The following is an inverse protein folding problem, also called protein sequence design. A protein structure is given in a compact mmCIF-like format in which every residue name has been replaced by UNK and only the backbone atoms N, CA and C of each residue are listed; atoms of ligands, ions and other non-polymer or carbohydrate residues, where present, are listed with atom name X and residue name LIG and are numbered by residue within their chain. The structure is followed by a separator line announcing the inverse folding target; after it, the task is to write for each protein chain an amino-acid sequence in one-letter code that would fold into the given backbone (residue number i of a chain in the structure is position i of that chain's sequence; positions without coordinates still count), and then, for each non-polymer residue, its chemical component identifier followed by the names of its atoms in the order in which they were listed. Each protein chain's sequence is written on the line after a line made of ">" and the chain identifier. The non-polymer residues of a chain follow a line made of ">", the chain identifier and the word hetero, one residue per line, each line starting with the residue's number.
data_IF_968003292755
#
_entry.id   IF_968003292755
#
_cell.length_a   1.000
_cell.length_b   1.000
_cell.length_c   1.000
_cell.angle_alpha   90.00
_cell.angle_beta   90.00
_cell.angle_gamma   90.00
#
_symmetry.space_group_name_H-M   'P 1'
#
loop_
_entity.id
_entity.type
_entity.pdbx_description
1 polymer ?
#
# COMPACT_ATOMS: atom_id res chain seq x y z
N UNK A 1 -50.42 -18.35 4.68
CA UNK A 1 -50.51 -19.48 4.36
C UNK A 1 -49.81 -19.16 3.18
N UNK A 2 -49.09 -20.22 1.95
CA UNK A 2 -48.64 -20.09 1.13
C UNK A 2 -47.82 -21.34 0.91
N UNK A 3 -47.55 -21.81 -0.65
CA UNK A 3 -47.08 -23.35 -0.79
C UNK A 3 -45.99 -23.21 -1.17
N UNK A 4 -45.17 -22.41 -1.59
CA UNK A 4 -44.02 -21.86 -2.28
C UNK A 4 -42.80 -22.17 -0.87
N UNK A 5 -41.95 -22.23 -1.55
CA UNK A 5 -40.22 -22.13 -0.14
C UNK A 5 -39.27 -21.08 -0.86
N UNK A 6 -39.71 -20.35 -1.77
CA UNK A 6 -39.21 -18.65 -1.87
C UNK A 6 -40.38 -17.59 -2.01
N UNK A 7 -40.19 -16.72 -1.03
CA UNK A 7 -40.82 -15.27 -1.80
C UNK A 7 -40.04 -14.21 -1.34
N UNK A 8 -40.11 -13.83 -2.99
CA UNK A 8 -39.39 -12.45 -3.34
C UNK A 8 -40.20 -11.23 -2.59
N UNK A 9 -39.72 -10.11 -1.68
CA UNK A 9 -40.44 -9.59 -1.41
C UNK A 9 -39.96 -7.85 -2.25
N UNK A 10 -40.63 -7.44 -2.81
CA UNK A 10 -40.82 -5.87 -4.02
C UNK A 10 -41.31 -4.61 -2.40
N UNK A 11 -40.77 -3.90 -3.13
CA UNK A 11 -40.93 -2.43 -2.24
C UNK A 11 -41.45 -1.29 -3.07
N UNK A 12 -43.18 -1.27 -2.83
CA UNK A 12 -43.45 -0.11 -3.31
C UNK A 12 -43.63 1.42 -2.09
N UNK A 13 -43.17 2.03 -2.90
CA UNK A 13 -42.95 3.56 -2.05
C UNK A 13 -44.36 4.48 -2.68
N UNK A 14 -45.08 4.44 -1.92
CA UNK A 14 -47.02 5.08 -2.13
C UNK A 14 -46.60 6.09 -1.36
N UNK A 15 -47.13 7.56 -1.74
CA UNK A 15 -47.08 8.94 -1.28
C UNK A 15 -48.17 8.63 0.19
N UNK A 16 -48.13 8.64 1.23
CA UNK A 16 -49.24 9.03 2.95
C UNK A 16 -50.22 9.92 1.96
N UNK A 17 -50.19 10.83 1.80
CA UNK A 17 -51.17 11.96 1.50
C UNK A 17 -51.40 11.82 -0.07
N UNK A 18 -50.66 11.94 -1.00
CA UNK A 18 -51.34 11.98 -2.75
C UNK A 18 -51.37 10.78 -2.86
N UNK A 19 -51.42 9.24 -2.16
CA UNK A 19 -51.20 8.10 -2.98
C UNK A 19 -50.66 7.65 -3.87
N UNK A 20 -49.69 8.44 -4.93
CA UNK A 20 -49.21 8.43 -5.54
C UNK A 20 -47.34 7.91 -5.58
N UNK A 21 -47.21 6.73 -7.13
CA UNK A 21 -46.18 6.03 -6.20
C UNK A 21 -44.66 6.73 -7.07
N UNK A 22 -43.67 6.72 -6.03
CA UNK A 22 -42.31 7.34 -6.32
C UNK A 22 -41.55 6.97 -7.10
N UNK A 23 -41.49 7.97 -8.74
CA UNK A 23 -40.94 7.05 -9.21
C UNK A 23 -39.15 7.91 -9.41
N UNK A 24 -38.44 7.34 -10.12
CA UNK A 24 -37.34 7.82 -9.92
C UNK A 24 -37.07 9.12 -11.29
N UNK A 25 -36.63 10.30 -10.88
CA UNK A 25 -36.33 11.29 -11.92
C UNK A 25 -35.15 10.48 -13.36
N UNK A 26 -35.74 11.08 -14.37
CA UNK A 26 -34.47 10.61 -15.49
C UNK A 26 -33.17 10.53 -14.99
N UNK A 27 -32.72 11.44 -14.42
CA UNK A 27 -31.36 11.49 -14.09
C UNK A 27 -30.74 10.46 -13.29
N UNK A 28 -31.84 10.18 -12.25
CA UNK A 28 -31.47 8.94 -11.44
C UNK A 28 -31.44 7.85 -12.56
N UNK A 29 -32.31 7.38 -13.22
CA UNK A 29 -32.16 6.42 -14.66
C UNK A 29 -31.00 6.58 -15.19
N UNK A 30 -30.52 7.72 -15.72
CA UNK A 30 -29.16 7.48 -16.43
C UNK A 30 -28.11 6.84 -15.76
N UNK A 31 -28.05 7.54 -14.33
CA UNK A 31 -26.66 7.70 -13.63
C UNK A 31 -26.69 6.36 -12.83
N UNK A 32 -28.30 5.46 -12.98
CA UNK A 32 -28.10 4.50 -11.71
C UNK A 32 -28.58 2.93 -12.56
N UNK A 33 -28.57 3.35 -13.55
CA UNK A 33 -29.52 2.38 -14.82
C UNK A 33 -30.91 1.41 -14.16
N UNK A 34 -31.23 2.05 -13.25
CA UNK A 34 -32.59 1.77 -12.86
C UNK A 34 -34.09 2.80 -13.58
N UNK A 35 -35.23 1.05 -13.34
CA UNK A 35 -36.70 1.72 -13.46
C UNK A 35 -37.35 2.09 -12.48
N UNK A 36 -37.32 1.16 -11.29
CA UNK A 36 -37.65 1.64 -10.64
C UNK A 36 -37.04 2.09 -9.17
N UNK A 37 -37.80 2.70 -8.29
CA UNK A 37 -36.73 3.44 -6.91
C UNK A 37 -36.57 1.93 -6.20
N UNK A 38 -37.28 0.77 -6.15
CA UNK A 38 -36.70 -0.28 -5.42
C UNK A 38 -35.63 -1.03 -5.76
N UNK A 39 -34.88 -0.97 -7.01
CA UNK A 39 -33.89 -1.06 -6.85
C UNK A 39 -32.87 -0.72 -6.35
N UNK A 40 -32.84 0.16 -5.80
CA UNK A 40 -31.58 0.72 -5.08
C UNK A 40 -31.40 0.20 -3.85
N UNK A 41 -32.10 -0.50 -3.51
CA UNK A 41 -32.80 -0.91 -2.40
C UNK A 41 -32.28 -2.52 -1.97
N UNK A 42 -31.70 -2.75 -1.21
CA UNK A 42 -31.70 -4.54 -0.55
C UNK A 42 -33.11 -5.28 -1.25
N UNK A 43 -32.72 -6.26 -2.00
CA UNK A 43 -34.50 -7.38 -2.30
C UNK A 43 -33.82 -7.97 -0.92
N UNK A 44 -35.30 -8.28 -0.42
CA UNK A 44 -35.99 -9.59 0.49
C UNK A 44 -36.36 -10.85 0.21
N UNK A 45 -35.78 -11.80 0.77
CA UNK A 45 -36.55 -13.20 -0.14
C UNK A 45 -36.97 -13.67 1.62
N UNK A 46 -37.88 -14.17 1.74
CA UNK A 46 -38.46 -15.58 2.95
C UNK A 46 -37.92 -16.39 2.48
N UNK A 47 -37.32 -17.34 2.94
CA UNK A 47 -36.92 -18.94 2.38
C UNK A 47 -37.65 -19.63 3.88
N UNK A 48 -38.65 -20.44 3.35
CA UNK A 48 -39.11 -21.59 3.98
C UNK A 48 -38.59 -23.39 3.06
N UNK A 49 -37.23 -22.93 4.31
CA UNK A 49 -36.29 -24.19 4.26
C UNK A 49 -37.06 -25.60 4.38
N UNK A 50 -38.18 -26.09 5.13
CA UNK A 50 -38.89 -26.85 5.50
C UNK A 50 -39.51 -27.50 4.13
N UNK A 51 -40.12 -26.68 3.65
CA UNK A 51 -40.70 -26.77 2.41
C UNK A 51 -40.11 -26.80 1.19
N UNK A 52 -39.01 -26.46 0.91
CA UNK A 52 -37.78 -27.58 0.10
C UNK A 52 -37.82 -28.64 -0.18
N UNK A 53 -38.28 -28.91 -1.52
CA UNK A 53 -38.31 -29.94 -2.10
C UNK A 53 -37.30 -31.13 -2.40
N UNK A 54 -35.88 -30.52 -2.06
CA UNK A 54 -34.53 -30.82 -2.43
C UNK A 54 -34.14 -30.78 -3.79
N UNK A 55 -34.78 -30.81 -4.67
CA UNK A 55 -34.76 -30.15 -6.37
C UNK A 55 -34.01 -28.99 -6.17
N UNK A 56 -32.66 -29.13 -6.66
CA UNK A 56 -32.13 -27.69 -6.89
C UNK A 56 -32.04 -27.43 -8.30
N UNK A 57 -32.88 -26.24 -8.32
CA UNK A 57 -33.33 -25.43 -9.96
C UNK A 57 -32.10 -24.64 -10.50
N UNK A 58 -31.25 -23.79 -9.45
CA UNK A 58 -30.56 -22.55 -9.57
C UNK A 58 -29.62 -22.73 -8.23
N UNK A 59 -28.63 -21.38 -8.35
CA UNK A 59 -27.62 -21.05 -7.26
C UNK A 59 -28.15 -21.14 -5.91
N UNK A 60 -29.48 -20.28 -5.78
CA UNK A 60 -30.41 -20.11 -4.84
C UNK A 60 -30.60 -21.24 -4.09
N UNK A 61 -31.40 -22.39 -4.99
CA UNK A 61 -32.11 -23.48 -4.23
C UNK A 61 -30.28 -24.64 -3.97
N UNK A 62 -29.54 -24.25 -4.59
CA UNK A 62 -28.11 -24.98 -3.93
C UNK A 62 -28.02 -24.21 -2.57
N UNK A 63 -28.31 -23.12 -2.28
CA UNK A 63 -27.79 -22.65 -0.84
C UNK A 63 -29.07 -22.98 0.11
N UNK A 64 -29.90 -23.58 -0.36
CA UNK A 64 -31.33 -23.37 0.50
C UNK A 64 -30.88 -25.18 0.55
N UNK A 65 -30.84 -26.12 -0.40
CA UNK A 65 -30.18 -27.46 -0.09
C UNK A 65 -29.46 -27.45 1.11
N UNK A 66 -28.65 -26.29 0.87
CA UNK A 66 -27.63 -26.55 2.19
C UNK A 66 -27.89 -25.93 3.80
N UNK A 67 -28.61 -25.09 3.72
CA UNK A 67 -29.48 -24.76 4.81
C UNK A 67 -30.16 -25.53 5.22
N UNK A 68 -30.84 -26.35 4.33
CA UNK A 68 -31.73 -27.61 4.90
C UNK A 68 -31.17 -28.62 5.78
N UNK A 69 -29.94 -29.31 4.81
CA UNK A 69 -29.19 -30.20 5.04
C UNK A 69 -27.82 -30.53 5.54
N UNK A 70 -27.42 -29.34 5.54
CA UNK A 70 -26.35 -29.02 6.29
C UNK A 70 -24.76 -29.79 5.72
N UNK A 71 -25.19 -29.79 4.28
CA UNK A 71 -24.59 -30.47 3.19
C UNK A 71 -24.30 -30.03 1.59
N UNK A 72 -23.55 -29.78 1.31
CA UNK A 72 -22.60 -29.77 -0.15
C UNK A 72 -22.21 -30.39 -0.55
N UNK A 73 -23.32 -30.85 -2.00
CA UNK A 73 -22.88 -32.04 -2.84
C UNK A 73 -21.45 -30.84 -3.86
N UNK A 74 -20.79 -32.31 -4.59
CA UNK A 74 -19.88 -31.95 -5.51
C UNK A 74 -20.30 -31.04 -6.48
N UNK A 75 -21.44 -31.07 -7.07
CA UNK A 75 -21.92 -30.64 -8.52
C UNK A 75 -22.33 -29.57 -8.07
N UNK A 76 -22.32 -28.50 -6.64
CA UNK A 76 -23.28 -27.40 -6.64
C UNK A 76 -21.64 -26.42 -7.44
N UNK A 77 -22.68 -25.45 -8.27
CA UNK A 77 -21.42 -24.23 -8.58
C UNK A 77 -21.99 -22.54 -7.69
N UNK A 78 -22.92 -22.66 -6.72
CA UNK A 78 -23.42 -21.48 -6.38
C UNK A 78 -22.14 -20.83 -5.64
N UNK A 79 -21.96 -19.64 -5.97
CA UNK A 79 -20.56 -18.38 -5.54
C UNK A 79 -21.04 -18.77 -4.18
N UNK A 80 -19.42 -19.10 -3.23
CA UNK A 80 -19.54 -19.07 -2.21
C UNK A 80 -19.37 -20.40 -1.59
N UNK A 81 -20.81 -21.50 -2.27
CA UNK A 81 -20.49 -22.62 -1.45
C UNK A 81 -19.27 -23.41 -1.33
N UNK A 82 -18.58 -23.62 -2.41
CA UNK A 82 -17.41 -24.47 -2.40
C UNK A 82 -16.03 -23.17 -0.99
N UNK A 83 -16.68 -22.59 -0.41
CA UNK A 83 -15.47 -21.73 0.22
C UNK A 83 -16.47 -22.07 1.99
N UNK A 84 -17.62 -22.16 1.89
CA UNK A 84 -18.38 -23.02 3.11
C UNK A 84 -18.21 -24.30 3.33
N UNK A 85 -17.78 -25.47 1.95
CA UNK A 85 -17.85 -26.34 2.15
C UNK A 85 -16.20 -26.63 3.31
N UNK A 86 -15.24 -25.86 3.01
CA UNK A 86 -14.24 -25.79 3.29
C UNK A 86 -14.16 -25.71 5.00
N UNK A 87 -15.12 -24.78 5.09
CA UNK A 87 -14.98 -24.54 6.96
C UNK A 87 -16.32 -24.95 7.45
N UNK A 88 -17.17 -25.67 6.69
CA UNK A 88 -17.54 -27.11 7.22
C UNK A 88 -17.12 -28.08 7.78
N UNK A 89 -16.29 -28.47 6.90
CA UNK A 89 -15.19 -29.52 6.94
C UNK A 89 -14.24 -29.07 8.09
N UNK A 90 -13.84 -28.09 8.81
CA UNK A 90 -13.03 -27.34 9.33
C UNK A 90 -13.71 -27.69 10.83
N UNK A 91 -15.20 -27.65 11.00
CA UNK A 91 -16.01 -27.45 12.00
C UNK A 91 -16.32 -29.15 12.36
N UNK A 92 -16.00 -29.56 11.28
CA UNK A 92 -16.45 -31.62 11.51
C UNK A 92 -14.79 -32.31 11.85
N UNK A 93 -13.88 -31.41 12.22
CA UNK A 93 -12.94 -32.25 12.59
C UNK A 93 -12.91 -32.84 14.14
N UNK A 94 -12.69 -33.93 14.01
CA UNK A 94 -12.28 -33.89 15.40
C UNK A 94 -11.89 -33.16 16.20
N UNK A 95 -11.98 -32.46 17.90
CA UNK A 95 -11.77 -31.28 18.81
C UNK A 95 -10.23 -31.56 18.50
N UNK A 96 -9.20 -32.49 18.98
CA UNK A 96 -7.92 -32.36 18.37
C UNK A 96 -7.19 -32.16 17.52
N UNK A 97 -7.90 -32.57 16.00
CA UNK A 97 -7.16 -31.86 14.76
C UNK A 97 -7.60 -30.42 14.27
N UNK A 98 -8.64 -30.06 14.98
CA UNK A 98 -9.46 -28.50 15.07
C UNK A 98 -8.40 -27.68 16.18
N UNK A 99 -7.79 -28.03 17.37
CA UNK A 99 -6.73 -27.50 17.56
C UNK A 99 -5.54 -27.46 17.33
N UNK A 100 -5.10 -28.44 16.75
CA UNK A 100 -3.99 -28.44 16.17
C UNK A 100 -3.82 -27.85 14.68
N UNK A 101 -5.04 -28.10 14.00
CA UNK A 101 -5.19 -26.79 12.72
C UNK A 101 -5.05 -25.45 13.29
N UNK A 102 -6.31 -25.20 14.34
CA UNK A 102 -5.94 -23.61 14.76
C UNK A 102 -4.97 -23.16 15.51
N UNK A 103 -4.08 -23.74 15.89
CA UNK A 103 -2.66 -23.95 16.45
C UNK A 103 -1.96 -23.40 15.40
N UNK A 104 -1.87 -24.17 14.05
CA UNK A 104 -0.78 -23.76 12.63
C UNK A 104 -0.97 -22.75 11.94
N UNK A 105 -2.73 -22.12 12.20
CA UNK A 105 -3.12 -20.29 11.94
C UNK A 105 -2.47 -19.69 12.62
N UNK A 106 -2.34 -19.82 14.27
CA UNK A 106 -1.76 -19.19 14.76
C UNK A 106 -0.60 -18.94 15.07
N UNK A 107 0.45 -19.91 14.92
CA UNK A 107 2.14 -20.28 14.26
C UNK A 107 2.10 -19.37 13.08
N UNK A 108 1.32 -19.25 11.97
CA UNK A 108 1.57 -18.59 10.71
C UNK A 108 1.04 -17.52 10.89
N UNK A 109 0.10 -16.60 11.50
CA UNK A 109 0.22 -15.73 12.13
C UNK A 109 0.79 -14.99 12.79
N UNK A 110 1.79 -15.89 13.57
CA UNK A 110 2.72 -14.97 14.29
C UNK A 110 3.68 -14.83 13.34
N UNK A 111 4.47 -15.66 12.45
CA UNK A 111 5.46 -15.57 12.03
C UNK A 111 5.23 -14.81 10.67
N UNK A 112 4.11 -14.23 10.07
CA UNK A 112 3.75 -12.94 9.54
C UNK A 112 3.73 -11.56 10.34
N UNK A 113 3.55 -11.52 11.60
CA UNK A 113 3.48 -10.26 12.14
C UNK A 113 5.35 -10.20 12.30
N UNK A 114 5.97 -11.40 12.83
CA UNK A 114 7.19 -11.29 12.98
C UNK A 114 7.79 -10.30 11.71
N UNK A 115 7.81 -11.43 10.74
CA UNK A 115 8.17 -10.69 9.61
C UNK A 115 7.98 -9.11 9.08
N UNK A 116 6.52 -8.57 9.85
CA UNK A 116 6.38 -7.50 9.36
C UNK A 116 6.97 -6.25 9.92
N UNK A 117 6.84 -6.87 11.32
CA UNK A 117 7.58 -6.04 12.49
C UNK A 117 9.39 -6.26 12.00
N UNK A 118 10.20 -7.52 11.71
CA UNK A 118 10.88 -6.83 10.94
C UNK A 118 11.75 -5.86 10.06
N UNK A 119 10.63 -6.17 9.06
CA UNK A 119 10.58 -4.74 7.65
C UNK A 119 10.56 -3.96 8.12
N UNK A 120 9.17 -3.81 9.30
CA UNK A 120 9.43 -2.36 9.40
C UNK A 120 10.26 -1.44 10.49
N UNK A 121 11.19 -2.54 11.26
CA UNK A 121 12.38 -1.99 12.05
C UNK A 121 13.45 -1.59 11.07
N UNK A 122 13.84 -2.57 9.80
CA UNK A 122 14.47 -2.56 8.90
C UNK A 122 14.25 -1.03 8.30
N UNK A 123 12.89 -0.87 7.78
CA UNK A 123 12.73 0.79 7.11
C UNK A 123 13.30 1.46 8.03
N UNK A 124 13.15 1.82 9.43
CA UNK A 124 13.02 2.73 10.20
C UNK A 124 14.17 2.83 10.57
N UNK A 125 15.70 1.92 10.42
CA UNK A 125 16.95 1.87 10.68
C UNK A 125 17.62 2.27 9.24
N UNK A 126 17.22 1.72 8.65
CA UNK A 126 17.79 2.06 7.20
C UNK A 126 17.97 3.90 7.03
N UNK A 127 16.14 4.32 7.12
CA UNK A 127 16.33 5.75 7.11
C UNK A 127 16.77 6.61 8.41
N UNK A 128 17.20 6.32 9.30
CA UNK A 128 17.84 6.92 10.46
C UNK A 128 19.66 7.03 10.29
N UNK A 129 19.97 6.20 9.42
CA UNK A 129 21.40 5.79 8.98
C UNK A 129 21.68 6.88 7.71
N UNK A 130 20.68 6.32 6.81
CA UNK A 130 20.58 7.17 5.36
C UNK A 130 20.62 8.98 5.94
N UNK A 131 19.74 9.07 7.12
CA UNK A 131 19.75 10.36 7.28
C UNK A 131 21.20 10.82 7.62
N UNK A 132 22.05 10.10 9.15
CA UNK A 132 22.64 9.83 9.22
C UNK A 132 24.13 10.45 8.96
N UNK A 133 24.34 9.69 7.49
CA UNK A 133 25.15 9.57 6.55
C UNK A 133 25.40 10.49 5.43
N UNK A 134 24.20 10.87 5.13
CA UNK A 134 23.86 11.92 4.31
C UNK A 134 23.77 13.98 5.28
N UNK A 135 23.72 13.52 6.08
CA UNK A 135 24.19 14.97 6.65
C UNK A 135 25.67 15.12 7.49
N UNK A 136 26.62 13.44 7.41
CA UNK A 136 27.96 13.82 7.68
C UNK A 136 28.52 13.74 6.38
N UNK A 137 28.17 13.44 5.17
CA UNK A 137 28.54 14.08 4.02
C UNK A 137 28.47 15.08 3.68
N UNK A 138 26.83 15.69 3.73
CA UNK A 138 26.56 17.36 3.35
C UNK A 138 27.79 18.16 3.86
N UNK A 139 27.80 17.91 5.24
CA UNK A 139 28.84 18.60 6.16
C UNK A 139 29.87 18.49 5.59
N UNK A 140 30.70 17.83 5.41
CA UNK A 140 32.25 17.76 4.75
C UNK A 140 32.11 17.91 3.42
N UNK A 141 31.24 18.23 2.18
CA UNK A 141 31.00 18.77 1.13
C UNK A 141 30.76 20.44 1.20
N UNK A 142 30.02 20.59 2.14
CA UNK A 142 29.67 21.81 2.36
C UNK A 142 31.06 22.75 3.15
N UNK A 143 31.67 21.95 3.63
CA UNK A 143 33.48 22.14 3.92
C UNK A 143 34.74 22.52 3.47
N UNK A 144 34.31 21.18 2.12
CA UNK A 144 35.16 21.45 0.60
C UNK A 144 35.10 22.41 0.11
N UNK A 145 33.48 22.45 -0.47
CA UNK A 145 33.73 23.59 -1.11
C UNK A 145 33.60 25.07 -0.66
N UNK A 146 33.57 25.02 0.97
CA UNK A 146 33.93 26.63 1.51
C UNK A 146 35.24 27.14 1.28
N UNK A 147 36.11 25.48 1.59
CA UNK A 147 37.70 25.91 1.37
C UNK A 147 38.04 26.32 -0.28
N UNK A 148 37.15 25.76 -1.08
CA UNK A 148 37.82 25.74 -2.53
C UNK A 148 37.48 27.34 -2.88
N UNK A 149 36.41 28.06 -2.39
CA UNK A 149 35.79 29.33 -2.91
C UNK A 149 36.85 30.13 -2.37
N UNK A 150 37.21 29.88 -0.86
CA UNK A 150 38.24 30.92 0.08
C UNK A 150 39.62 30.82 -0.68
N UNK A 151 39.94 29.21 -1.10
CA UNK A 151 41.40 29.36 -1.99
C UNK A 151 41.23 30.28 -3.32
N UNK A 152 40.12 29.94 -4.47
CA UNK A 152 40.07 30.93 -5.63
C UNK A 152 39.43 32.21 -5.05
N UNK A 153 39.40 32.60 -3.83
CA UNK A 153 39.13 34.05 -3.66
C UNK A 153 40.56 34.79 -3.13
N UNK A 154 40.93 33.95 -2.51
CA UNK A 154 42.28 34.42 -2.07
C UNK A 154 43.22 34.52 -3.53
N UNK A 155 43.37 33.46 -4.24
CA UNK A 155 44.38 33.65 -5.45
C UNK A 155 43.87 34.45 -6.42
N UNK A 156 42.70 35.06 -6.38
CA UNK A 156 42.13 36.29 -7.01
C UNK A 156 42.44 37.63 -6.21
N UNK A 157 42.59 37.95 -5.22
CA UNK A 157 42.71 39.44 -4.67
C UNK A 157 44.42 39.36 -4.75
N UNK A 158 45.05 38.42 -4.42
CA UNK A 158 46.67 38.61 -4.57
C UNK A 158 47.22 38.68 -6.35
N UNK A 159 46.61 37.85 -7.12
CA UNK A 159 47.26 37.70 -8.50
C UNK A 159 46.05 38.03 -9.14
N UNK A 160 45.21 38.75 -9.02
CA UNK A 160 43.88 38.80 -10.37
C UNK A 160 43.49 37.46 -11.12
N UNK A 161 43.05 37.34 -12.32
CA UNK A 161 42.75 36.49 -13.19
C UNK A 161 43.45 35.20 -13.10
N UNK A 162 42.67 34.56 -12.26
CA UNK A 162 43.16 32.80 -12.47
C UNK A 162 42.62 31.94 -13.72
N UNK A 163 44.07 31.16 -14.41
CA UNK A 163 43.82 30.99 -15.29
C UNK A 163 42.49 29.53 -15.13
N UNK A 164 41.51 29.06 -15.79
CA UNK A 164 40.62 28.10 -16.03
C UNK A 164 40.95 26.48 -15.67
N UNK A 165 42.50 26.54 -16.18
CA UNK A 165 43.34 25.14 -15.81
C UNK A 165 43.18 25.16 -14.42
N UNK A 166 43.79 25.73 -13.35
CA UNK A 166 43.78 25.91 -12.06
C UNK A 166 42.20 25.69 -11.09
N UNK A 167 41.58 26.36 -11.93
CA UNK A 167 40.25 26.77 -10.93
C UNK A 167 39.74 25.31 -11.40
N UNK A 168 39.88 24.37 -12.67
CA UNK A 168 39.45 22.66 -12.54
C UNK A 168 40.12 21.78 -11.80
N UNK A 169 41.68 22.14 -11.73
CA UNK A 169 42.50 21.10 -10.91
C UNK A 169 41.73 21.54 -9.43
N UNK A 170 41.68 22.87 -8.53
CA UNK A 170 40.94 23.26 -7.20
C UNK A 170 39.72 21.91 -6.80
N UNK A 171 39.05 22.14 -8.71
CA UNK A 171 37.70 21.58 -8.43
C UNK A 171 37.86 20.11 -8.00
N UNK A 172 39.05 19.30 -7.94
CA UNK A 172 38.95 17.75 -8.12
C UNK A 172 40.02 17.45 -6.31
N UNK A 173 40.50 18.74 -5.57
CA UNK A 173 40.96 18.64 -4.43
C UNK A 173 40.36 18.30 -3.07
N UNK A 174 41.00 17.32 -2.25
CA UNK A 174 40.34 17.34 -1.30
C UNK A 174 40.19 18.30 -0.12
N UNK A 175 39.70 17.75 1.34
CA UNK A 175 39.95 19.38 2.21
C UNK A 175 41.72 19.40 2.47
N UNK A 176 42.45 18.14 2.86
CA UNK A 176 43.34 18.50 3.29
C UNK A 176 44.49 19.04 2.01
N UNK A 177 44.29 18.84 1.12
CA UNK A 177 45.09 19.19 -0.21
C UNK A 177 45.02 20.73 0.02
N UNK A 178 43.49 21.10 0.02
CA UNK A 178 42.95 22.77 -0.13
C UNK A 178 43.74 23.43 1.26
N UNK A 179 43.67 22.66 1.92
CA UNK A 179 44.75 23.64 3.06
C UNK A 179 45.84 23.73 2.79
N UNK A 180 46.61 22.92 2.72
CA UNK A 180 48.41 22.81 2.16
C UNK A 180 48.42 23.97 1.36
N UNK A 181 47.47 23.78 -0.12
CA UNK A 181 47.62 24.77 -1.03
C UNK A 181 47.05 26.43 -0.20
N UNK A 182 46.18 26.29 0.46
CA UNK A 182 45.77 27.37 1.71
C UNK A 182 47.08 28.71 1.96
N UNK A 183 47.86 27.72 2.23
CA UNK A 183 49.18 28.10 3.05
C UNK A 183 50.28 28.57 2.02
N UNK A 184 49.93 27.63 1.02
CA UNK A 184 50.68 28.13 -0.37
C UNK A 184 50.66 29.64 -0.91
N UNK A 185 49.62 29.82 -0.72
CA UNK A 185 48.74 30.60 -1.56
C UNK A 185 49.04 32.22 -0.59
N UNK A 186 49.10 32.26 0.41
CA UNK A 186 49.24 33.26 1.35
C UNK A 186 51.11 33.55 1.16
N UNK A 187 51.71 32.42 0.83
CA UNK A 187 53.46 33.08 1.04
C UNK A 187 54.31 33.03 -0.37
N UNK A 188 53.45 32.57 -1.38
CA UNK A 188 53.73 32.65 -2.51
C UNK A 188 53.90 33.50 -3.41
N UNK A 189 54.64 34.32 -4.09
CA UNK A 189 55.38 35.54 -4.71
C UNK A 189 54.58 35.56 -5.99
N UNK A 190 54.24 34.79 -6.77
CA UNK A 190 53.61 34.79 -7.91
C UNK A 190 52.41 33.26 -8.28
N UNK A 191 51.54 33.61 -9.04
CA UNK A 191 50.98 32.64 -9.73
C UNK A 191 51.82 31.26 -9.91
N UNK A 192 52.38 31.42 -10.90
CA UNK A 192 53.44 30.47 -11.41
C UNK A 192 54.00 29.63 -10.27
N UNK A 193 54.90 30.32 -8.98
CA UNK A 193 54.68 29.48 -8.44
C UNK A 193 54.21 28.41 -7.45
N UNK A 194 52.80 29.50 -6.98
CA UNK A 194 51.90 28.36 -6.92
C UNK A 194 51.73 27.43 -7.86
N UNK A 195 51.55 28.01 -8.71
CA UNK A 195 51.13 26.82 -9.27
C UNK A 195 52.14 25.47 -9.36
N UNK A 196 53.50 25.42 -9.24
CA UNK A 196 54.00 24.63 -8.90
C UNK A 196 54.31 23.13 -7.97
N UNK A 197 52.98 23.83 -6.85
CA UNK A 197 52.38 23.11 -5.54
C UNK A 197 51.01 22.17 -6.10
N UNK A 198 50.42 22.66 -7.19
CA UNK A 198 49.37 21.71 -7.18
C UNK A 198 49.87 20.59 -8.04
N UNK A 199 48.84 19.51 -7.41
CA UNK A 199 49.10 18.36 -8.20
C UNK A 199 48.88 17.69 -9.34
#
# INVERSE_FOLDING_TARGET
>A
QGEDYIYEGKLDFIGRHIQDRLEPSNLQKELFKIEQVYQIFPEYYILRVKQFNDVTRNSLDEWIYFLKNSEIKEEFQARGLAQANKNLRIESLPNTEKAAYQKYLEDKRYEISMLEGAEAVGELRGREEGIKQGREEGILEGIQQERRANLERILQLRFGTIPSKISETIQGLNIQQLDTLMTTALTANSLDEFSQHLP
#
